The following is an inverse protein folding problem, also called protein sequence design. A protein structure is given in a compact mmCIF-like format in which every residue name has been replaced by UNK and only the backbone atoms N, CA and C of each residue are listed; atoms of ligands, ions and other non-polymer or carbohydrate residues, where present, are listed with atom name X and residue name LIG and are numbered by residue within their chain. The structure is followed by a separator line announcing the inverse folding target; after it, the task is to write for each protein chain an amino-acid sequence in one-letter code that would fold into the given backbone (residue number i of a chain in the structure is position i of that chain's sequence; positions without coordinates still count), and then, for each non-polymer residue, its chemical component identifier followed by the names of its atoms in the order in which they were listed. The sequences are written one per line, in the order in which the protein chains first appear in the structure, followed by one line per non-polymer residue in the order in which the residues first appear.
data_IF_999698373809
#
_entry.id   IF_999698373809
#
_cell.length_a   1.000
_cell.length_b   1.000
_cell.length_c   1.000
_cell.angle_alpha   90.00
_cell.angle_beta   90.00
_cell.angle_gamma   90.00
#
_symmetry.space_group_name_H-M   'P 1'
#
loop_
_entity.id
_entity.type
_entity.pdbx_description
1 polymer ?
#
# COMPACT_ATOMS: atom_id res chain seq x y z
N UNK A 1 -12.81 2.33 -5.31
CA UNK A 1 -12.75 2.91 -4.01
C UNK A 1 -11.58 2.31 -3.07
N UNK A 2 -11.42 3.16 -2.44
CA UNK A 2 -10.16 3.19 -1.64
C UNK A 2 -10.76 2.72 -0.17
N UNK A 3 -10.24 1.60 0.06
CA UNK A 3 -10.38 0.78 1.52
C UNK A 3 -9.56 1.30 2.87
N UNK A 4 -8.59 2.43 2.48
CA UNK A 4 -7.68 2.69 3.55
C UNK A 4 -8.27 4.86 3.47
N UNK A 5 -8.14 4.40 4.84
CA UNK A 5 -8.25 6.81 4.73
C UNK A 5 -7.06 6.75 5.58
N UNK A 6 -6.49 8.02 5.33
CA UNK A 6 -5.19 8.42 6.05
C UNK A 6 -5.17 8.38 7.75
N UNK A 7 -5.79 8.21 8.43
CA UNK A 7 -5.79 8.17 9.68
C UNK A 7 -5.45 6.42 10.11
N UNK A 8 -6.80 5.92 9.40
CA UNK A 8 -6.21 4.25 9.44
C UNK A 8 -4.48 3.94 8.90
N UNK A 9 -3.91 4.44 7.85
CA UNK A 9 -2.48 4.46 7.35
C UNK A 9 -2.11 4.99 8.55
N UNK A 10 -2.23 5.95 9.30
CA UNK A 10 -1.18 6.65 9.79
C UNK A 10 -1.19 5.56 11.24
N UNK A 11 -2.42 5.05 11.52
CA UNK A 11 -2.86 4.07 13.07
C UNK A 11 -1.59 2.84 12.77
N UNK A 12 -2.20 1.94 11.46
CA UNK A 12 -1.48 1.01 11.33
C UNK A 12 0.00 0.89 11.50
N UNK A 13 0.14 -0.53 12.67
CA UNK A 13 1.64 -0.44 13.40
C UNK A 13 1.89 -1.73 12.69
N UNK A 14 1.15 -2.78 12.98
CA UNK A 14 1.63 -4.83 12.46
C UNK A 14 1.94 -4.16 11.37
N UNK A 15 2.89 -5.67 10.86
CA UNK A 15 3.97 -5.53 9.89
C UNK A 15 3.00 -5.91 8.89
N UNK A 16 2.74 -5.78 7.67
CA UNK A 16 1.73 -6.68 6.70
C UNK A 16 1.72 -5.99 5.51
N UNK A 17 0.78 -7.05 4.61
CA UNK A 17 0.17 -6.24 3.54
C UNK A 17 -1.55 -5.60 3.57
N UNK A 18 -1.73 -3.91 3.69
CA UNK A 18 -2.96 -4.10 3.63
C UNK A 18 -3.78 -3.23 2.18
N UNK A 19 -4.16 -3.81 1.78
CA UNK A 19 -5.20 -3.38 -0.07
C UNK A 19 -5.93 -2.01 0.35
N UNK A 20 -5.80 -1.09 -0.35
CA UNK A 20 -6.60 -0.25 -0.52
C UNK A 20 -7.57 -0.19 -1.57
N UNK A 21 -7.41 -0.76 -2.86
CA UNK A 21 -8.11 -1.11 -3.79
C UNK A 21 -7.27 -0.80 -5.18
N UNK A 22 -7.59 -1.36 -6.26
CA UNK A 22 -7.08 -1.30 -8.03
C UNK A 22 -5.78 -1.39 -7.73
N UNK A 23 -5.11 -2.84 -7.24
CA UNK A 23 -3.58 -2.84 -6.95
C UNK A 23 -2.77 -2.10 -5.95
N UNK A 24 -3.32 -0.97 -5.66
CA UNK A 24 -2.68 -0.68 -4.23
C UNK A 24 -2.38 -0.93 -3.10
N UNK A 25 -1.08 -1.34 -2.48
CA UNK A 25 -1.05 -1.87 -1.33
C UNK A 25 -0.43 -0.83 -0.22
N UNK A 26 -0.73 -0.75 0.80
CA UNK A 26 0.32 -0.54 2.15
C UNK A 26 0.95 -1.20 2.65
N UNK A 27 2.22 -1.16 2.66
CA UNK A 27 3.40 -2.19 2.98
C UNK A 27 4.23 -2.07 4.36
N UNK A 28 3.61 -2.52 5.36
CA UNK A 28 4.17 -2.43 6.74
C UNK A 28 5.38 -3.21 7.15
N UNK A 29 6.51 -2.71 7.15
CA UNK A 29 7.95 -3.55 7.37
C UNK A 29 7.46 -3.76 8.89
N UNK A 30 8.29 -5.01 9.57
CA UNK A 30 8.46 -4.72 10.91
C UNK A 30 8.81 -3.81 11.61
N UNK A 31 10.39 -3.03 11.48
CA UNK A 31 10.77 -1.35 11.64
C UNK A 31 9.19 -0.47 11.60
N UNK A 32 8.08 -0.99 11.30
CA UNK A 32 7.47 -0.20 11.68
C UNK A 32 6.77 0.92 10.09
N UNK A 33 8.33 0.78 9.20
CA UNK A 33 8.52 1.55 7.95
C UNK A 33 7.14 1.38 7.09
N UNK A 34 6.50 2.37 6.70
CA UNK A 34 5.15 2.40 5.70
C UNK A 34 5.73 2.77 4.06
N UNK A 35 5.56 1.38 3.11
CA UNK A 35 5.52 2.32 1.71
C UNK A 35 4.42 1.69 1.03
N UNK A 36 4.05 2.32 -0.22
CA UNK A 36 2.78 2.04 -1.14
C UNK A 36 3.74 1.40 -2.12
N UNK A 37 2.97 0.20 -2.58
CA UNK A 37 3.25 -0.17 -3.47
C UNK A 37 1.76 -0.81 -4.43
N UNK A 38 2.31 -0.68 -5.95
CA UNK A 38 0.82 -0.98 -6.73
C UNK A 38 1.45 -2.54 -7.65
N UNK A 39 0.69 -3.00 -7.10
CA UNK A 39 0.59 -4.34 -7.70
C UNK A 39 0.01 -4.49 -9.36
N UNK A 40 0.73 -5.01 -10.22
CA UNK A 40 0.43 -4.75 -11.39
C UNK A 40 0.59 -6.23 -12.48
N UNK A 41 -0.14 -6.39 -13.26
CA UNK A 41 -0.23 -7.95 -13.97
C UNK A 41 0.17 -7.89 -15.11
N UNK A 42 0.72 -7.98 -16.05
CA UNK A 42 0.93 -8.02 -17.22
C UNK A 42 1.37 -9.59 -18.09
N UNK A 43 1.15 -10.37 -19.05
CA UNK A 43 0.97 -11.09 -19.50
C UNK A 43 1.61 -12.49 -18.44
N UNK A 44 0.53 -12.17 -17.52
CA UNK A 44 0.41 -13.63 -16.50
C UNK A 44 1.08 -13.39 -15.04
N UNK A 45 2.26 -12.48 -15.60
CA UNK A 45 3.26 -12.24 -14.82
C UNK A 45 3.29 -10.57 -13.36
N UNK A 46 2.70 -11.36 -12.60
CA UNK A 46 2.97 -9.96 -11.46
C UNK A 46 4.03 -9.19 -10.99
N UNK A 47 4.08 -8.60 -10.66
CA UNK A 47 4.96 -7.34 -10.45
C UNK A 47 4.80 -6.12 -9.57
N UNK A 48 5.03 -6.04 -8.39
CA UNK A 48 5.19 -4.70 -7.18
C UNK A 48 5.92 -3.82 -7.74
N UNK A 49 5.66 -2.24 -8.20
CA UNK A 49 6.18 -1.09 -8.03
C UNK A 49 6.22 -0.70 -6.83
N UNK A 50 7.35 0.09 -6.32
CA UNK A 50 7.29 0.94 -5.42
C UNK A 50 6.98 2.48 -5.71
N UNK A 51 6.03 2.61 -4.64
CA UNK A 51 5.48 4.69 -4.89
C UNK A 51 5.98 5.08 -3.38
N UNK A 52 6.80 4.70 -2.94
CA UNK A 52 7.48 5.54 -2.11
C UNK A 52 6.87 5.61 -0.56
N UNK A 53 7.10 6.30 0.11
CA UNK A 53 6.84 6.31 2.00
C UNK A 53 5.24 7.30 1.52
N UNK A 54 5.17 8.33 0.97
CA UNK A 54 4.27 9.19 1.06
C UNK A 54 2.89 9.15 1.13
N UNK A 55 1.80 9.29 1.64
CA UNK A 55 0.24 8.75 1.91
C UNK A 55 -0.08 9.86 0.64
N UNK A 56 -0.71 8.53 -0.21
CA UNK A 56 -1.55 8.70 -1.04
C UNK A 56 -3.10 9.10 -0.69
N UNK A 57 -3.08 9.97 -0.85
CA UNK A 57 -4.04 10.75 -0.51
C UNK A 57 -4.95 10.84 -1.57
N UNK A 58 -5.68 10.14 -2.25
CA UNK A 58 -6.94 10.51 -3.18
C UNK A 58 -7.64 11.67 -2.32
N UNK A 59 -7.59 12.69 -2.60
CA UNK A 59 -8.57 13.92 -2.78
C UNK A 59 -9.69 14.25 -3.17
#
# INVERSE_FOLDING_TARGET
MGRLSATSVKATKEPGRYGDGDGLYLVVTQSGSKSWVCRVQKNGKRRDIGLGSGLIART
#
